data_IF_714199584237
#
_entry.id   IF_714199584237
#
_cell.length_a   1.000
_cell.length_b   1.000
_cell.length_c   1.000
_cell.angle_alpha   90.00
_cell.angle_beta   90.00
_cell.angle_gamma   90.00
#
_symmetry.space_group_name_H-M   'P 1'
#
loop_
_entity.id
_entity.type
_entity.pdbx_description
1 polymer ?
#
# COMPACT_ATOMS: atom_id res chain seq x y z
N UNK A 1 -14.65 -21.14 -10.52
CA UNK A 1 -13.83 -21.08 -9.43
C UNK A 1 -13.85 -19.62 -9.00
N UNK A 2 -14.37 -19.26 -7.61
CA UNK A 2 -14.51 -17.73 -7.49
C UNK A 2 -13.47 -17.41 -6.66
N UNK A 3 -12.56 -16.56 -7.70
CA UNK A 3 -11.50 -15.66 -6.55
C UNK A 3 -11.53 -15.01 -5.68
N UNK A 4 -11.34 -15.10 -4.75
CA UNK A 4 -11.98 -14.39 -3.78
C UNK A 4 -10.85 -13.53 -3.26
N UNK A 5 -11.01 -12.01 -3.74
CA UNK A 5 -9.88 -11.02 -3.75
C UNK A 5 -9.68 -10.60 -2.50
N UNK A 6 -8.89 -11.52 -1.63
CA UNK A 6 -8.48 -11.41 -0.36
C UNK A 6 -7.59 -9.90 -0.72
N UNK A 7 -8.05 -8.62 -0.28
CA UNK A 7 -7.63 -7.40 -0.26
C UNK A 7 -6.33 -7.70 0.91
N UNK A 8 -4.96 -7.61 0.53
CA UNK A 8 -3.75 -7.93 1.40
C UNK A 8 -4.25 -6.07 2.03
N UNK A 9 -4.56 -5.94 2.82
CA UNK A 9 -4.44 -4.51 3.70
C UNK A 9 -3.05 -4.52 4.44
N UNK A 10 -2.22 -4.48 3.13
CA UNK A 10 -0.54 -3.67 4.01
C UNK A 10 -1.04 -2.37 5.17
N UNK A 11 -1.00 -2.64 6.07
CA UNK A 11 -0.58 -0.95 6.58
C UNK A 11 0.65 -0.81 5.79
N UNK A 12 0.36 -0.20 5.11
CA UNK A 12 1.78 0.33 4.38
C UNK A 12 1.70 2.00 4.95
N UNK A 13 2.79 2.78 5.82
CA UNK A 13 2.69 4.28 6.21
C UNK A 13 2.56 4.77 5.51
N UNK A 14 1.70 5.94 5.68
CA UNK A 14 1.45 7.12 4.29
C UNK A 14 2.02 8.62 4.74
N UNK A 15 2.00 9.03 3.56
CA UNK A 15 2.63 9.77 3.14
C UNK A 15 2.07 11.39 2.99
N UNK A 16 1.74 12.72 3.62
CA UNK A 16 0.89 13.85 2.98
C UNK A 16 2.04 14.83 2.31
N UNK A 17 1.72 15.04 1.32
CA UNK A 17 2.58 16.31 0.22
C UNK A 17 2.17 17.39 0.80
N UNK A 18 3.32 17.94 1.54
CA UNK A 18 2.84 19.32 1.71
C UNK A 18 2.94 20.26 1.03
N UNK A 19 1.57 20.96 0.89
CA UNK A 19 1.23 22.32 0.49
C UNK A 19 2.17 22.82 1.33
N UNK A 20 3.16 23.70 0.59
CA UNK A 20 3.52 25.37 1.53
C UNK A 20 2.97 26.16 1.89
N UNK A 21 2.41 25.89 3.34
CA UNK A 21 2.14 26.71 4.29
C UNK A 21 3.32 27.03 4.75
N UNK A 22 3.83 27.82 5.41
CA UNK A 22 4.37 28.82 6.40
C UNK A 22 4.18 28.40 8.00
N UNK A 23 5.12 27.57 8.42
CA UNK A 23 5.08 27.53 9.85
C UNK A 23 3.94 27.05 10.56
N UNK A 24 3.61 25.98 10.88
CA UNK A 24 3.23 25.86 11.92
C UNK A 24 3.04 24.23 12.02
N UNK A 25 3.13 23.66 13.33
CA UNK A 25 3.24 22.16 13.82
C UNK A 25 2.08 21.73 13.65
N UNK A 26 1.52 20.88 12.63
CA UNK A 26 0.30 20.67 12.27
C UNK A 26 -0.04 19.41 13.05
N UNK A 27 0.16 19.82 14.82
CA UNK A 27 -0.58 18.95 15.72
C UNK A 27 -1.48 17.59 15.02
N UNK A 28 -1.21 16.85 14.90
CA UNK A 28 -2.33 15.46 14.40
C UNK A 28 -3.45 15.34 15.70
N UNK A 29 -4.75 16.17 15.51
CA UNK A 29 -5.55 16.01 16.38
C UNK A 29 -5.74 14.26 16.70
N UNK A 30 -5.94 14.44 18.25
CA UNK A 30 -6.34 13.00 18.44
C UNK A 30 -8.20 12.35 17.61
N UNK A 31 -8.36 11.42 17.35
CA UNK A 31 -9.20 11.68 16.71
C UNK A 31 -9.77 11.09 15.39
N UNK A 32 -8.15 11.59 14.13
CA UNK A 32 -7.96 11.11 13.26
C UNK A 32 -7.60 9.51 12.64
N UNK A 33 -7.48 9.33 13.28
CA UNK A 33 -7.02 7.90 13.14
C UNK A 33 -8.64 6.63 13.62
N UNK A 34 -9.08 5.98 12.50
CA UNK A 34 -9.83 4.62 13.59
C UNK A 34 -9.28 3.99 14.16
N UNK A 35 -9.67 3.80 15.44
CA UNK A 35 -9.32 2.87 16.48
C UNK A 35 -9.79 1.21 15.79
N UNK A 36 -10.65 1.33 15.62
CA UNK A 36 -11.28 -0.08 14.50
C UNK A 36 -11.88 0.07 13.63
N UNK A 37 -11.49 -0.58 12.37
CA UNK A 37 -11.83 -0.49 11.17
C UNK A 37 -12.36 -2.00 11.06
N UNK A 38 -13.77 -2.57 10.42
CA UNK A 38 -14.58 -3.51 10.09
C UNK A 38 -14.71 -3.75 8.83
N UNK A 39 -14.31 -4.44 8.08
CA UNK A 39 -14.41 -4.81 6.78
C UNK A 39 -15.35 -6.06 6.34
N UNK A 40 -16.48 -6.14 5.72
CA UNK A 40 -17.53 -6.80 5.39
C UNK A 40 -17.72 -7.27 3.63
N UNK A 41 -17.77 -8.65 3.89
CA UNK A 41 -18.24 -9.13 2.15
C UNK A 41 -19.37 -8.53 1.65
N UNK A 42 -19.70 -8.69 0.42
CA UNK A 42 -21.24 -8.46 -0.20
C UNK A 42 -22.10 -8.84 0.13
N UNK A 43 -22.18 -10.37 1.42
CA UNK A 43 -23.29 -10.70 1.79
C UNK A 43 -23.38 -10.34 3.93
N UNK A 44 -22.52 -8.65 3.68
CA UNK A 44 -22.42 -8.36 5.30
C UNK A 44 -21.86 -9.20 6.41
N UNK A 45 -21.17 -10.07 5.91
CA UNK A 45 -20.50 -10.81 6.75
C UNK A 45 -18.81 -10.29 7.16
N UNK A 46 -18.65 -10.27 8.00
CA UNK A 46 -17.09 -9.59 8.79
C UNK A 46 -16.19 -10.31 7.91
N UNK A 47 -15.58 -9.72 7.02
CA UNK A 47 -14.33 -10.46 6.21
C UNK A 47 -12.84 -9.94 7.14
N UNK A 48 -12.57 -9.10 7.83
CA UNK A 48 -11.51 -9.14 8.41
C UNK A 48 -11.74 -7.91 9.81
N UNK A 49 -11.19 -8.03 10.66
CA UNK A 49 -11.56 -6.59 11.96
C UNK A 49 -9.57 -6.17 11.93
N UNK A 50 -9.59 -4.43 12.24
CA UNK A 50 -8.33 -4.68 12.32
C UNK A 50 -8.38 -3.26 13.63
N UNK A 51 -8.11 -3.09 14.51
CA UNK A 51 -8.01 -2.47 15.89
C UNK A 51 -6.55 -1.77 16.21
N UNK A 52 -6.44 -0.38 16.69
CA UNK A 52 -5.39 -0.03 16.47
C UNK A 52 -4.93 0.69 18.26
N UNK A 53 -4.21 0.55 18.82
CA UNK A 53 -4.23 1.35 19.70
C UNK A 53 -3.40 3.12 19.77
N UNK A 54 -3.41 3.68 20.02
CA UNK A 54 -2.96 4.61 19.33
C UNK A 54 -2.95 6.49 20.68
N UNK A 55 -1.82 6.37 20.70
CA UNK A 55 -1.96 7.36 21.74
C UNK A 55 -0.92 8.67 20.86
N UNK A 56 -1.07 9.72 21.61
CA UNK A 56 -0.53 10.84 20.89
C UNK A 56 -0.41 10.99 19.52
N UNK A 57 -1.29 11.06 18.78
CA UNK A 57 -1.90 10.90 17.54
C UNK A 57 -0.62 10.06 16.64
N UNK A 58 -0.22 8.83 17.37
CA UNK A 58 0.44 7.73 17.39
C UNK A 58 -0.20 6.32 16.86
N UNK A 59 0.16 5.21 15.99
CA UNK A 59 -0.53 3.94 15.68
C UNK A 59 0.52 3.14 16.83
N UNK A 60 0.31 2.63 17.75
CA UNK A 60 1.64 2.14 19.25
C UNK A 60 1.40 0.45 18.66
N UNK A 61 0.05 0.01 18.11
CA UNK A 61 -0.19 -1.59 17.80
C UNK A 61 -1.47 -1.46 16.93
N UNK A 62 -1.32 -2.61 16.08
CA UNK A 62 -2.29 -2.88 15.64
C UNK A 62 -2.84 -4.47 15.33
N UNK A 63 -3.96 -4.98 15.69
CA UNK A 63 -4.38 -6.32 15.35
C UNK A 63 -4.83 -6.74 14.59
N UNK A 64 -5.12 -7.23 13.50
CA UNK A 64 -6.04 -7.59 12.18
C UNK A 64 -6.19 -8.94 12.46
N UNK A 65 -7.46 -9.57 12.46
CA UNK A 65 -8.47 -10.85 12.02
C UNK A 65 -8.98 -11.23 11.42
N UNK A 66 -8.64 -12.21 10.22
CA UNK A 66 -9.16 -12.63 8.97
C UNK A 66 -9.99 -13.75 9.05
N UNK A 67 -11.45 -13.51 8.68
CA UNK A 67 -12.58 -14.48 9.07
C UNK A 67 -12.79 -15.16 7.62
N UNK A 68 -12.73 -16.77 7.93
CA UNK A 68 -13.56 -17.10 6.58
C UNK A 68 -15.09 -17.15 6.50
N UNK A 69 -15.85 -17.81 5.42
CA UNK A 69 -17.24 -17.17 5.57
C UNK A 69 -18.18 -18.17 6.97
N UNK A 70 -17.44 -18.89 7.43
CA UNK A 70 -18.37 -19.10 9.03
C UNK A 70 -18.19 -18.28 9.78
N UNK A 71 -17.25 -17.27 9.88
CA UNK A 71 -17.05 -16.22 11.00
C UNK A 71 -16.09 -16.77 11.73
N UNK A 72 -15.56 -17.68 11.60
CA UNK A 72 -14.04 -18.02 12.24
C UNK A 72 -12.92 -17.58 11.68
N UNK A 73 -11.83 -16.88 12.64
CA UNK A 73 -10.82 -15.89 12.42
C UNK A 73 -9.63 -17.69 11.55
N UNK A 74 -8.98 -17.00 10.62
CA UNK A 74 -8.40 -17.69 9.94
C UNK A 74 -6.70 -17.44 9.66
N UNK A 75 -6.76 -15.89 10.37
CA UNK A 75 -5.59 -15.07 10.36
C UNK A 75 -5.25 -14.38 11.06
N UNK A 76 -4.76 -13.97 12.01
CA UNK A 76 -4.50 -13.02 12.68
C UNK A 76 -2.83 -12.35 12.72
N UNK A 77 -2.59 -11.03 12.47
CA UNK A 77 -1.40 -10.00 12.76
C UNK A 77 -1.62 -9.34 13.50
N UNK A 78 -0.21 -9.08 14.38
CA UNK A 78 -0.18 -7.78 15.21
C UNK A 78 1.35 -7.35 15.26
N UNK A 79 0.98 -5.84 14.87
CA UNK A 79 2.49 -5.02 15.15
C UNK A 79 2.23 -4.42 16.02
N UNK A 80 3.73 -3.92 16.53
CA UNK A 80 4.10 -2.92 17.82
C UNK A 80 5.14 -2.53 16.73
N UNK A 81 4.85 -1.12 16.71
CA UNK A 81 5.59 -0.15 16.15
C UNK A 81 6.49 1.26 17.47
N UNK A 82 7.77 1.01 17.29
CA UNK A 82 8.26 1.96 17.90
C UNK A 82 9.06 3.05 17.16
N UNK A 83 8.85 4.41 18.15
CA UNK A 83 9.13 5.73 17.82
C UNK A 83 10.44 6.14 18.43
N UNK A 84 10.95 6.99 17.49
CA UNK A 84 11.99 7.63 17.94
C UNK A 84 11.70 9.21 17.44
N UNK A 85 11.78 9.90 18.44
CA UNK A 85 10.32 11.20 18.13
C UNK A 85 9.03 11.21 17.20
N UNK A 86 9.54 11.70 16.59
CA UNK A 86 7.76 11.12 15.64
C UNK A 86 8.29 10.28 14.64
N UNK A 87 9.15 9.71 14.19
CA UNK A 87 9.79 8.78 13.23
C UNK A 87 9.80 7.50 13.44
N UNK A 88 8.70 6.65 12.96
CA UNK A 88 8.87 5.19 13.26
C UNK A 88 10.55 4.59 13.24
N UNK A 89 11.09 4.09 14.10
CA UNK A 89 12.14 2.87 14.06
C UNK A 89 12.29 1.59 13.67
N UNK A 90 11.12 1.24 14.35
CA UNK A 90 10.66 -0.45 14.23
C UNK A 90 9.80 -0.54 14.48
N UNK A 91 9.26 -1.86 13.31
CA UNK A 91 7.77 -2.08 13.19
C UNK A 91 8.54 -3.77 13.72
N UNK A 92 7.14 -4.57 14.54
CA UNK A 92 7.28 -6.01 15.23
C UNK A 92 6.09 -6.21 14.47
N UNK A 93 6.01 -7.45 13.31
CA UNK A 93 5.10 -7.97 12.64
C UNK A 93 5.58 -9.48 13.81
N UNK A 94 3.75 -10.24 14.00
CA UNK A 94 3.31 -11.45 14.29
C UNK A 94 2.28 -12.00 13.57
N UNK A 95 2.55 -13.26 13.32
CA UNK A 95 0.82 -13.57 13.04
C UNK A 95 0.95 -15.19 12.60
N UNK A 96 -0.28 -15.37 12.85
CA UNK A 96 -0.39 -16.83 12.32
C UNK A 96 -1.67 -16.94 11.41
N UNK A 97 -1.39 -18.07 10.31
CA UNK A 97 -2.39 -18.40 9.11
C UNK A 97 -1.48 -19.27 8.27
N UNK A 98 -1.69 -18.99 7.14
CA UNK A 98 -1.31 -20.51 5.59
C UNK A 98 0.27 -20.84 5.44
N UNK A 99 1.11 -19.50 5.85
CA UNK A 99 2.28 -19.39 5.71
C UNK A 99 3.07 -18.69 7.33
N UNK A 100 3.34 -19.76 8.34
CA UNK A 100 3.46 -19.19 9.43
C UNK A 100 5.22 -18.53 8.92
N UNK A 101 5.88 -18.96 8.08
CA UNK A 101 7.28 -18.55 7.64
C UNK A 101 7.17 -16.91 7.39
N UNK A 102 6.43 -16.47 7.07
CA UNK A 102 6.54 -14.65 6.25
C UNK A 102 5.43 -13.69 7.21
N UNK A 103 4.83 -14.67 8.43
CA UNK A 103 4.01 -13.73 9.12
C UNK A 103 4.58 -13.30 10.47
N UNK A 104 5.96 -13.44 10.60
CA UNK A 104 6.35 -13.18 11.67
C UNK A 104 8.10 -12.46 11.13
N UNK A 105 8.06 -11.18 11.40
CA UNK A 105 9.65 -10.15 10.82
C UNK A 105 9.35 -8.97 11.25
N UNK A 106 10.61 -8.44 11.29
CA UNK A 106 11.11 -7.30 12.26
C UNK A 106 11.56 -6.31 11.41
N UNK A 107 11.28 -5.12 10.94
CA UNK A 107 11.53 -4.10 9.73
C UNK A 107 11.90 -2.65 10.61
N UNK A 108 13.42 -2.16 10.66
CA UNK A 108 13.95 -1.48 11.10
C UNK A 108 14.49 -0.56 10.02
N UNK A 109 13.79 0.50 10.50
CA UNK A 109 13.88 1.97 9.45
C UNK A 109 15.54 3.36 9.72
N UNK A 110 15.74 3.40 9.02
CA UNK A 110 16.72 4.45 8.72
C UNK A 110 16.47 5.83 8.23
N UNK A 111 16.81 6.89 8.73
CA UNK A 111 16.81 8.49 8.30
C UNK A 111 18.25 9.46 8.03
N UNK A 112 17.71 10.02 7.08
CA UNK A 112 18.27 11.00 7.23
C UNK A 112 17.41 12.59 7.49
N UNK A 113 18.10 13.20 8.48
CA UNK A 113 16.77 14.30 9.05
C UNK A 113 15.15 13.31 9.10
N UNK A 114 14.17 13.79 8.46
CA UNK A 114 12.83 13.38 8.49
C UNK A 114 12.86 12.47 6.78
N UNK A 115 14.03 12.08 6.35
CA UNK A 115 13.90 11.25 5.05
C UNK A 115 14.53 10.12 5.20
N UNK A 116 13.38 8.70 4.81
CA UNK A 116 13.49 8.02 5.44
C UNK A 116 14.96 7.24 3.81
N UNK A 117 15.72 6.96 4.77
CA UNK A 117 17.05 6.22 3.04
C UNK A 117 17.39 4.97 3.54
N UNK A 118 16.38 4.30 4.49
CA UNK A 118 17.16 2.65 4.23
C UNK A 118 15.71 2.11 4.97
N UNK A 119 15.33 0.62 4.82
CA UNK A 119 14.85 -0.30 5.83
C UNK A 119 15.35 -1.44 5.54
N UNK A 120 15.13 -2.31 6.44
CA UNK A 120 15.41 -3.92 6.75
C UNK A 120 14.69 -4.58 7.31
N UNK A 121 14.28 -5.36 6.66
CA UNK A 121 12.67 -6.46 6.87
C UNK A 121 13.70 -7.58 7.70
N UNK A 122 13.75 -8.36 8.49
CA UNK A 122 14.03 -8.92 8.91
C UNK A 122 13.01 -10.68 9.34
N UNK A 123 12.74 -11.40 8.38
CA UNK A 123 11.51 -12.95 8.64
C UNK A 123 12.36 -13.82 10.23
N UNK A 124 11.37 -14.00 11.08
CA UNK A 124 11.70 -14.95 12.17
C UNK A 124 12.19 -16.18 11.76
N UNK A 125 11.56 -16.63 10.88
CA UNK A 125 11.31 -18.24 10.62
C UNK A 125 12.59 -19.22 9.66
N UNK A 126 12.45 -17.40 8.95
CA UNK A 126 13.25 -18.34 7.49
C UNK A 126 15.13 -17.27 7.51
N UNK A 127 15.86 -17.73 7.11
CA UNK A 127 16.78 -16.85 7.12
C UNK A 127 16.81 -16.23 5.79
N UNK A 128 15.58 -14.84 5.68
CA UNK A 128 15.58 -13.88 5.03
C UNK A 128 15.68 -12.85 5.48
N UNK A 129 16.66 -11.41 4.74
CA UNK A 129 16.65 -10.13 4.92
C UNK A 129 16.35 -9.62 3.96
N UNK A 130 15.46 -8.66 3.48
CA UNK A 130 15.13 -7.65 2.75
C UNK A 130 15.40 -6.58 3.10
N UNK A 131 16.61 -5.82 2.17
CA UNK A 131 16.89 -4.60 1.92
C UNK A 131 15.83 -3.89 1.09
N UNK A 132 15.97 -2.26 1.80
CA UNK A 132 15.58 -1.08 0.49
C UNK A 132 16.13 0.33 1.21
N UNK A 133 16.91 0.46 -0.17
CA UNK A 133 17.69 2.06 -0.44
C UNK A 133 16.76 2.95 -0.97
N UNK A 134 16.84 3.97 -0.25
CA UNK A 134 15.61 5.01 -0.71
C UNK A 134 16.83 5.94 -1.01
N UNK A 135 17.14 7.24 -2.09
CA UNK A 135 17.67 8.13 -2.67
C UNK A 135 16.46 9.30 -3.34
N UNK A 136 17.40 10.39 -2.93
CA UNK A 136 16.35 11.65 -3.12
C UNK A 136 16.97 12.80 -3.89
N UNK A 137 16.50 13.80 -4.64
CA UNK A 137 16.58 14.78 -5.19
C UNK A 137 15.77 16.01 -4.43
N UNK A 138 16.60 16.76 -3.55
CA UNK A 138 15.89 17.62 -2.32
C UNK A 138 14.79 16.76 -2.07
N UNK A 139 13.66 17.04 -1.95
CA UNK A 139 12.72 16.06 -1.09
C UNK A 139 11.67 14.87 -1.92
N UNK A 140 12.00 15.27 -3.28
CA UNK A 140 11.42 14.08 -3.54
C UNK A 140 12.62 12.89 -3.97
N UNK A 141 11.77 11.79 -3.42
CA UNK A 141 12.45 10.40 -3.85
C UNK A 141 12.52 9.84 -5.40
N UNK A 142 14.14 9.75 -6.06
CA UNK A 142 14.15 9.44 -7.34
C UNK A 142 14.78 8.05 -7.30
N UNK A 143 14.99 7.58 -6.49
CA UNK A 143 14.99 5.72 -6.74
C UNK A 143 14.70 5.07 -5.89
N UNK A 144 14.63 3.60 -5.70
CA UNK A 144 14.56 2.70 -4.92
C UNK A 144 15.52 1.27 -4.98
N UNK A 145 15.83 0.87 -4.52
CA UNK A 145 16.39 -0.32 -5.03
C UNK A 145 16.31 -1.10 -3.38
N UNK A 146 15.27 -2.32 -3.80
CA UNK A 146 15.42 -3.39 -2.80
C UNK A 146 16.00 -4.62 -3.46
N UNK A 147 17.01 -5.13 -2.51
CA UNK A 147 17.14 -6.30 -2.04
C UNK A 147 16.67 -7.45 -1.91
N UNK A 148 16.89 -9.15 -2.39
CA UNK A 148 16.40 -10.09 -1.27
C UNK A 148 17.15 -10.91 -1.64
N UNK A 149 17.28 -11.91 -0.99
CA UNK A 149 17.95 -12.91 -1.36
C UNK A 149 16.67 -14.58 -1.43
N UNK A 150 17.14 -14.79 -2.75
CA UNK A 150 16.38 -16.07 -3.23
C UNK A 150 17.12 -17.15 -3.33
N UNK A 151 16.55 -18.43 -3.81
CA UNK A 151 17.27 -19.68 -4.43
C UNK A 151 16.99 -19.94 -5.60
N UNK A 152 18.20 -19.80 -6.51
CA UNK A 152 17.68 -19.84 -7.98
C UNK A 152 19.06 -21.10 -8.33
N UNK A 153 19.20 -21.07 -9.55
CA UNK A 153 19.81 -22.38 -10.13
C UNK A 153 21.44 -21.68 -11.27
N UNK A 154 22.19 -22.90 -10.73
CA UNK A 154 23.26 -22.40 -11.43
C UNK A 154 24.37 -23.58 -12.04
N UNK A 155 24.25 -23.82 -13.09
CA UNK A 155 25.05 -25.20 -13.62
C UNK A 155 24.26 -26.56 -13.37
N UNK A 156 22.93 -26.05 -12.90
CA UNK A 156 21.95 -26.85 -13.06
C UNK A 156 22.05 -27.47 -11.22
N UNK A 157 22.85 -26.86 -10.44
CA UNK A 157 22.99 -26.38 -9.42
C UNK A 157 22.34 -25.87 -8.09
N UNK A 158 21.56 -25.93 -7.31
CA UNK A 158 20.68 -24.97 -6.52
C UNK A 158 21.65 -24.11 -5.60
N UNK A 159 21.80 -22.96 -6.03
CA UNK A 159 22.37 -21.57 -5.16
C UNK A 159 21.80 -20.44 -5.01
N UNK A 160 22.51 -19.63 -3.93
CA UNK A 160 21.88 -18.46 -3.18
C UNK A 160 22.34 -17.31 -4.29
N UNK A 161 20.73 -16.65 -5.12
CA UNK A 161 21.28 -15.54 -5.85
C UNK A 161 20.70 -14.28 -5.25
N UNK A 162 20.32 -12.97 -5.76
CA UNK A 162 19.69 -11.75 -4.80
C UNK A 162 18.94 -11.39 -6.13
N UNK A 163 17.56 -11.03 -5.75
CA UNK A 163 16.93 -10.67 -6.69
C UNK A 163 16.92 -8.89 -6.22
N UNK A 164 16.56 -8.19 -7.48
CA UNK A 164 16.68 -7.23 -7.17
C UNK A 164 15.54 -6.32 -7.87
N UNK A 165 15.02 -5.46 -7.27
CA UNK A 165 14.15 -4.57 -7.88
C UNK A 165 14.45 -3.05 -7.96
N UNK A 166 14.56 -2.22 -8.63
CA UNK A 166 15.23 -1.02 -9.08
C UNK A 166 13.85 -0.02 -9.15
N UNK A 167 13.44 0.73 -8.59
CA UNK A 167 12.11 1.67 -9.13
C UNK A 167 12.72 3.43 -8.90
N UNK A 168 12.68 3.58 -10.02
CA UNK A 168 12.74 4.93 -10.64
C UNK A 168 11.70 6.22 -11.03
N UNK A 169 11.56 6.94 -10.20
CA UNK A 169 10.55 8.04 -10.13
C UNK A 169 11.13 9.32 -11.00
N UNK A 170 10.52 9.86 -12.09
CA UNK A 170 10.87 10.73 -12.49
C UNK A 170 9.20 11.80 -12.20
N UNK A 171 10.03 13.30 -12.18
CA UNK A 171 8.89 14.32 -11.64
C UNK A 171 8.34 15.43 -13.01
N UNK A 172 7.39 15.35 -13.56
CA UNK A 172 6.97 16.62 -14.74
C UNK A 172 5.80 16.96 -14.38
N UNK A 173 5.64 17.60 -13.76
CA UNK A 173 4.53 18.67 -12.88
C UNK A 173 3.61 17.73 -12.28
N UNK A 174 2.03 17.19 -12.21
CA UNK A 174 1.36 16.65 -11.95
C UNK A 174 1.74 15.11 -12.60
N UNK A 175 2.52 14.59 -13.38
CA UNK A 175 2.74 13.62 -13.71
C UNK A 175 4.03 12.90 -13.34
N UNK A 176 3.66 11.42 -12.48
CA UNK A 176 4.87 10.69 -11.85
C UNK A 176 4.99 9.64 -12.71
N UNK A 177 6.23 9.64 -13.30
CA UNK A 177 6.62 8.16 -14.30
C UNK A 177 7.67 7.40 -13.47
N UNK A 178 6.95 6.00 -12.89
CA UNK A 178 7.82 5.07 -12.15
C UNK A 178 8.20 4.12 -13.16
N UNK A 179 9.30 3.73 -13.42
CA UNK A 179 9.83 2.87 -14.41
C UNK A 179 10.58 1.40 -13.19
N UNK A 180 9.78 0.55 -12.89
CA UNK A 180 10.54 -0.51 -12.42
C UNK A 180 11.09 -1.62 -13.21
N UNK A 181 12.19 -2.39 -12.74
CA UNK A 181 13.13 -3.08 -13.17
C UNK A 181 13.17 -4.31 -12.32
N UNK A 182 13.19 -5.46 -12.53
CA UNK A 182 13.54 -6.64 -11.50
C UNK A 182 14.46 -7.44 -12.55
N UNK A 183 15.18 -8.12 -11.68
CA UNK A 183 16.27 -8.82 -12.03
C UNK A 183 16.70 -9.94 -11.20
N UNK A 184 17.45 -11.15 -11.53
CA UNK A 184 18.39 -11.74 -10.52
C UNK A 184 19.66 -12.12 -10.68
N UNK A 185 20.62 -11.41 -9.78
CA UNK A 185 21.53 -11.71 -9.93
C UNK A 185 22.33 -13.05 -9.44
N UNK A 186 22.73 -14.24 -10.88
CA UNK A 186 23.77 -14.98 -9.62
C UNK A 186 24.92 -14.93 -8.87
N UNK A 187 25.57 -16.11 -8.15
CA UNK A 187 26.67 -15.79 -7.23
C UNK A 187 27.84 -15.91 -8.19
N UNK A 188 27.78 -16.00 -9.93
CA UNK A 188 28.75 -15.68 -10.90
C UNK A 188 28.95 -13.98 -11.80
N UNK A 189 27.75 -13.65 -11.31
CA UNK A 189 27.40 -12.34 -11.37
C UNK A 189 26.51 -12.32 -12.34
N UNK A 190 26.24 -13.30 -13.52
CA UNK A 190 25.23 -13.87 -14.80
C UNK A 190 23.71 -13.36 -13.88
N UNK A 191 23.04 -12.31 -15.00
CA UNK A 191 21.85 -11.43 -14.40
C UNK A 191 20.81 -12.56 -15.47
N UNK A 192 19.37 -12.77 -14.83
CA UNK A 192 18.35 -13.45 -15.24
C UNK A 192 17.28 -12.94 -14.96
N UNK A 193 15.94 -13.60 -16.05
CA UNK A 193 14.76 -12.69 -15.20
C UNK A 193 14.75 -11.40 -15.12
N UNK A 194 15.11 -10.55 -16.05
CA UNK A 194 14.97 -9.47 -15.89
C UNK A 194 13.81 -8.69 -17.00
N UNK A 195 13.01 -8.23 -15.93
CA UNK A 195 12.07 -7.82 -16.33
C UNK A 195 11.24 -5.93 -16.25
N UNK A 196 10.76 -5.09 -16.82
CA UNK A 196 10.64 -4.06 -16.90
C UNK A 196 9.38 -3.52 -17.05
N UNK A 197 8.92 -2.71 -16.17
CA UNK A 197 7.59 -2.22 -15.90
C UNK A 197 7.53 -0.84 -15.91
N UNK A 198 6.27 0.49 -16.57
CA UNK A 198 6.33 1.84 -16.32
C UNK A 198 5.10 1.80 -16.39
N UNK A 199 4.77 2.66 -15.36
CA UNK A 199 3.55 3.33 -14.69
C UNK A 199 3.69 4.68 -14.47
N UNK A 200 2.64 5.54 -14.82
CA UNK A 200 2.20 6.81 -15.00
C UNK A 200 1.17 7.41 -14.21
N UNK A 201 1.64 7.92 -13.36
CA UNK A 201 0.24 8.66 -12.48
C UNK A 201 0.35 10.06 -12.69
N UNK A 202 -0.92 10.66 -12.63
CA UNK A 202 -1.55 11.62 -12.32
C UNK A 202 -1.88 12.51 -11.21
N UNK A 203 -0.89 13.16 -10.63
CA UNK A 203 -1.52 13.28 -9.09
C UNK A 203 -2.04 15.33 -9.25
N UNK A 204 -3.49 15.16 -8.29
CA UNK A 204 -4.10 16.97 -9.17
C UNK A 204 -4.54 17.00 -7.31
N UNK A 205 -3.99 17.85 -6.64
CA UNK A 205 -4.33 17.86 -5.14
C UNK A 205 -4.83 17.39 -3.80
N UNK A 206 -3.26 16.38 -4.46
CA UNK A 206 -2.89 15.25 -3.53
C UNK A 206 -3.11 14.03 -4.06
N UNK A 207 -4.67 13.71 -4.77
CA UNK A 207 -4.62 12.67 -5.27
C UNK A 207 -4.52 12.09 -6.47
N UNK A 208 -3.93 10.92 -6.81
CA UNK A 208 -3.99 10.20 -8.02
C UNK A 208 -5.28 9.86 -8.76
N UNK A 209 -5.51 11.12 -9.54
CA UNK A 209 -6.74 11.35 -10.47
C UNK A 209 -5.98 10.15 -11.90
N UNK A 210 -5.15 9.74 -11.99
CA UNK A 210 -5.43 8.85 -13.02
C UNK A 210 -3.59 7.91 -13.14
N UNK A 211 -4.10 6.21 -13.64
CA UNK A 211 -2.92 5.61 -13.40
C UNK A 211 -2.62 5.10 -15.02
N UNK A 212 -2.07 4.77 -15.41
CA UNK A 212 -1.72 4.31 -16.65
C UNK A 212 -0.38 3.45 -16.42
N UNK A 213 -0.70 1.93 -16.81
CA UNK A 213 0.07 0.97 -16.85
C UNK A 213 0.65 0.17 -18.46
N UNK A 214 1.82 0.56 -18.93
CA UNK A 214 2.20 -0.71 -19.97
C UNK A 214 2.41 -2.06 -19.38
N UNK A 215 2.05 -3.05 -20.09
CA UNK A 215 2.52 -4.57 -19.66
C UNK A 215 3.22 -4.75 -20.53
N UNK A 216 2.63 -4.46 -22.11
CA UNK A 216 3.00 -4.69 -23.33
C UNK A 216 2.86 -3.84 -24.41
N UNK A 217 2.94 -3.97 -25.52
CA UNK A 217 2.86 -2.70 -26.56
C UNK A 217 1.31 -3.30 -26.83
N UNK A 218 0.85 -4.39 -27.01
CA UNK A 218 -0.66 -5.16 -26.97
C UNK A 218 -1.48 -5.04 -25.21
N UNK A 219 -1.05 -4.53 -24.68
CA UNK A 219 -1.70 -5.17 -23.04
C UNK A 219 -1.13 -3.50 -22.41
N UNK A 220 -2.15 -3.06 -22.14
CA UNK A 220 -2.13 -1.55 -21.19
C UNK A 220 -3.33 -1.48 -20.05
N UNK A 221 -3.10 -0.63 -19.23
CA UNK A 221 -4.00 -0.89 -18.34
C UNK A 221 -4.60 1.19 -17.86
N UNK A 222 -5.29 1.68 -17.98
CA UNK A 222 -6.13 3.08 -17.62
C UNK A 222 -7.00 2.81 -16.67
N UNK A 223 -6.79 3.96 -15.66
CA UNK A 223 -7.57 3.86 -14.38
C UNK A 223 -7.76 5.55 -13.94
N UNK A 224 -9.22 5.67 -14.27
CA UNK A 224 -9.24 7.22 -13.23
C UNK A 224 -9.92 7.13 -12.18
N UNK A 225 -9.98 8.02 -11.69
CA UNK A 225 -10.03 8.32 -10.24
C UNK A 225 -11.00 9.57 -10.11
N UNK A 226 -12.32 9.57 -9.20
CA UNK A 226 -12.80 10.68 -8.71
C UNK A 226 -12.91 10.75 -7.25
N UNK A 227 -12.58 11.94 -6.68
CA UNK A 227 -12.48 12.03 -4.90
C UNK A 227 -13.68 12.89 -4.93
N UNK A 228 -14.24 12.73 -3.36
CA UNK A 228 -14.74 13.73 -2.71
C UNK A 228 -13.99 15.24 -2.02
N UNK A 229 -14.46 15.88 -0.98
CA UNK A 229 -13.33 16.98 -0.39
C UNK A 229 -13.77 16.80 0.91
N UNK A 230 -13.47 15.23 1.15
CA UNK A 230 -13.89 15.07 2.71
C UNK A 230 -12.36 14.44 3.39
N UNK A 231 -12.69 13.51 4.26
CA UNK A 231 -10.84 13.96 5.29
C UNK A 231 -10.79 12.44 4.91
N UNK A 232 -9.76 12.03 4.42
CA UNK A 232 -9.10 10.77 4.01
C UNK A 232 -8.27 10.26 5.83
N UNK A 233 -9.04 9.40 6.51
CA UNK A 233 -8.36 9.02 7.66
C UNK A 233 -7.01 8.54 7.40
N UNK A 234 -6.69 8.02 6.21
CA UNK A 234 -5.29 6.96 5.91
C UNK A 234 -4.37 7.97 5.49
N UNK A 235 -4.43 9.14 5.08
CA UNK A 235 -3.79 10.33 5.36
C UNK A 235 -2.86 11.09 6.11
N UNK A 236 -3.71 10.97 7.19
CA UNK A 236 -3.72 11.73 8.37
C UNK A 236 -2.39 10.98 9.19
N UNK A 237 -1.85 9.78 8.32
CA UNK A 237 -1.04 9.01 9.81
C UNK A 237 0.05 9.46 9.95
N UNK A 238 0.47 10.17 11.12
CA UNK A 238 1.81 10.56 11.60
C UNK A 238 2.74 9.53 11.42
N UNK A 239 2.78 8.40 11.10
CA UNK A 239 3.58 7.53 10.66
C UNK A 239 3.88 7.33 9.21
N UNK A 240 4.92 8.86 9.39
CA UNK A 240 5.39 9.47 7.83
C UNK A 240 6.53 8.81 7.62
N UNK A 241 6.37 7.42 7.37
CA UNK A 241 7.66 6.96 6.44
C UNK A 241 7.05 6.90 5.11
N UNK A 242 7.73 7.95 4.24
CA UNK A 242 7.35 8.52 3.35
C UNK A 242 7.87 7.05 1.80
N UNK A 243 6.89 6.55 2.06
CA UNK A 243 7.09 5.51 0.58
C UNK A 243 6.30 5.99 -0.13
N UNK A 244 6.51 6.20 -1.64
CA UNK A 244 6.12 6.58 -2.55
C UNK A 244 5.20 5.92 -3.15
N UNK A 245 5.22 4.23 -2.80
CA UNK A 245 4.64 3.48 -2.73
C UNK A 245 3.12 3.81 -3.03
N UNK A 246 2.52 4.50 -1.99
CA UNK A 246 1.49 5.36 -1.77
C UNK A 246 0.37 6.07 -2.74
N UNK A 247 1.08 6.47 -3.68
CA UNK A 247 0.71 6.87 -4.85
C UNK A 247 -0.13 5.78 -5.63
N UNK A 248 -0.10 4.55 -5.43
CA UNK A 248 -0.09 3.43 -6.48
C UNK A 248 -1.03 3.08 -5.93
N UNK A 249 -2.06 3.14 -4.70
CA UNK A 249 -2.85 2.81 -3.87
C UNK A 249 -3.85 3.48 -4.11
N UNK A 250 -5.52 3.56 -4.71
CA UNK A 250 -6.87 3.78 -4.71
C UNK A 250 -6.93 4.36 -3.16
N UNK A 251 -6.84 3.81 -1.88
CA UNK A 251 -7.56 4.43 -1.20
C UNK A 251 -6.47 5.48 -0.20
N UNK A 252 -5.33 5.95 -0.62
CA UNK A 252 -4.36 6.64 -0.49
C UNK A 252 -4.36 8.18 -0.66
N UNK A 253 -5.59 8.67 -1.67
CA UNK A 253 -5.18 10.04 -1.92
C UNK A 253 -5.67 10.61 -0.81
N UNK A 254 -5.58 12.30 -0.57
CA UNK A 254 -6.16 13.00 0.20
C UNK A 254 -7.34 13.40 0.83
N UNK A 255 -8.04 12.34 -0.33
CA UNK A 255 -9.60 12.77 0.01
C UNK A 255 -10.06 11.28 -0.50
N UNK A 256 -11.57 10.96 -0.24
CA UNK A 256 -11.72 9.41 -0.57
C UNK A 256 -12.39 9.14 -1.60
N UNK A 257 -12.10 8.11 -2.06
CA UNK A 257 -12.52 7.62 -3.67
C UNK A 257 -13.84 7.99 -3.56
N UNK A 258 -14.48 7.89 -4.89
CA UNK A 258 -15.79 8.58 -5.31
C UNK A 258 -16.09 6.76 -6.41
N UNK A 259 -15.11 6.90 -7.43
CA UNK A 259 -14.96 5.92 -8.58
C UNK A 259 -14.06 5.66 -8.95
N UNK A 260 -13.54 4.54 -9.10
CA UNK A 260 -12.57 4.30 -10.16
C UNK A 260 -13.41 3.57 -11.24
N UNK A 261 -12.73 4.01 -12.61
CA UNK A 261 -12.95 3.47 -14.07
C UNK A 261 -11.85 2.70 -14.33
N UNK A 262 -12.01 1.41 -14.58
CA UNK A 262 -10.47 0.63 -15.08
C UNK A 262 -10.45 0.13 -16.80
N UNK A 263 -9.75 0.78 -17.93
CA UNK A 263 -9.94 0.49 -18.61
C UNK A 263 -8.82 -0.54 -19.03
N UNK A 264 -9.24 -1.85 -19.69
CA UNK A 264 -8.01 -2.72 -19.71
C UNK A 264 -7.97 -3.28 -21.52
N UNK A 265 -7.00 -3.13 -22.09
CA UNK A 265 -6.32 -3.37 -23.66
C UNK A 265 -5.35 -4.53 -23.98
N UNK A 266 -6.33 -5.58 -24.31
CA UNK A 266 -5.36 -6.86 -24.50
C UNK A 266 -5.43 -7.30 -25.68
N UNK A 267 -4.55 -7.30 -26.72
CA UNK A 267 -4.98 -8.11 -27.82
C UNK A 267 -6.01 -7.32 -28.73
N UNK A 268 -5.78 -6.29 -28.68
CA UNK A 268 -6.78 -5.10 -29.33
C UNK A 268 -8.47 -5.25 -28.50
N UNK A 269 -8.57 -5.96 -27.96
CA UNK A 269 -10.35 -6.04 -26.58
C UNK A 269 -9.96 -5.21 -26.06
N UNK A 270 -10.95 -4.13 -25.67
CA UNK A 270 -10.98 -3.53 -24.33
C UNK A 270 -12.11 -3.75 -23.71
N UNK A 271 -11.86 -3.87 -22.42
CA UNK A 271 -12.97 -4.09 -21.51
C UNK A 271 -12.58 -2.77 -20.05
N UNK A 272 -13.85 -2.54 -19.73
CA UNK A 272 -14.18 -1.69 -18.61
C UNK A 272 -14.63 -2.11 -18.10
N UNK A 273 -13.84 -1.95 -16.76
CA UNK A 273 -15.13 -1.70 -15.07
C UNK A 273 -15.07 -0.94 -14.39
N UNK A 274 -16.25 -1.13 -13.98
CA UNK A 274 -16.38 0.59 -12.81
C UNK A 274 -16.74 -0.01 -11.34
N UNK A 275 -15.79 0.98 -10.54
CA UNK A 275 -16.17 0.81 -8.85
C UNK A 275 -16.62 1.86 -8.81
N UNK A 276 -17.73 2.26 -7.42
CA UNK A 276 -18.40 3.08 -7.11
C UNK A 276 -18.08 3.02 -5.40
N UNK A 277 -18.15 3.98 -4.40
CA UNK A 277 -17.85 3.86 -3.03
C UNK A 277 -18.78 5.27 -2.37
N UNK A 278 -19.56 5.28 -1.75
CA UNK A 278 -20.30 5.48 -1.75
C UNK A 278 -20.09 5.83 0.48
N UNK A 279 -19.86 6.87 1.27
CA UNK A 279 -19.68 7.17 2.54
C UNK A 279 -20.84 7.60 3.38
N UNK A 280 -20.35 7.63 4.67
CA UNK A 280 -21.28 8.29 5.97
C UNK A 280 -20.22 9.10 6.53
N UNK A 281 -20.38 10.18 7.21
CA UNK A 281 -18.97 11.43 7.53
C UNK A 281 -19.51 11.31 9.05
N UNK A 282 -18.55 11.34 9.98
CA UNK A 282 -19.04 12.12 11.54
C UNK A 282 -18.81 13.55 11.18
N UNK A 283 -18.76 14.05 12.26
CA UNK A 283 -19.16 15.89 12.25
C UNK A 283 -17.62 16.42 12.12
N UNK A 284 -16.46 15.90 11.76
CA UNK A 284 -15.04 16.11 11.31
C UNK A 284 -15.15 16.03 10.26
N UNK A 285 -15.70 15.62 9.29
CA UNK A 285 -15.96 15.45 7.83
C UNK A 285 -14.98 13.60 7.81
N UNK A 286 -14.67 12.73 8.77
CA UNK A 286 -14.21 11.48 8.64
C UNK A 286 -15.18 10.02 8.13
N UNK A 287 -15.38 9.27 7.14
CA UNK A 287 -15.90 8.19 7.18
C UNK A 287 -16.18 7.42 8.64
N UNK A 288 -17.45 7.36 8.72
CA UNK A 288 -17.61 6.37 9.70
C UNK A 288 -18.33 5.09 9.11
N UNK A 289 -18.43 5.02 7.98
CA UNK A 289 -18.43 4.03 6.63
C UNK A 289 -18.60 4.15 5.16
N UNK A 290 -18.31 2.84 4.35
CA UNK A 290 -17.71 3.20 3.09
C UNK A 290 -18.83 1.79 2.89
N UNK A 291 -19.76 2.16 1.59
CA UNK A 291 -20.11 0.75 0.67
C UNK A 291 -19.60 1.10 -0.67
N UNK A 292 -18.98 -0.37 -0.70
CA UNK A 292 -18.07 -0.26 -2.31
C UNK A 292 -18.87 -1.69 -3.13
N UNK A 293 -18.85 -0.71 -4.65
CA UNK A 293 -19.94 -1.83 -5.54
C UNK A 293 -19.60 -1.85 -6.85
N UNK A 294 -19.22 -3.21 -7.52
CA UNK A 294 -19.08 -2.93 -8.40
C UNK A 294 -20.20 -2.90 -9.62
N UNK A 295 -19.46 -2.41 -11.13
CA UNK A 295 -20.46 -2.66 -12.47
C UNK A 295 -20.58 -3.81 -12.98
N UNK A 296 -21.57 -4.70 -13.21
CA UNK A 296 -21.63 -5.91 -13.48
C UNK A 296 -23.00 -5.40 -14.58
N UNK A 297 -23.03 -6.08 -15.79
CA UNK A 297 -23.93 -5.53 -16.96
C UNK A 297 -24.74 -4.56 -16.52
N UNK A 298 -24.22 -3.04 -16.26
CA UNK A 298 -24.61 -1.90 -16.35
C UNK A 298 -25.69 -1.48 -15.32
N UNK A 299 -25.23 -3.02 -14.31
CA UNK A 299 -25.82 -2.73 -12.73
C UNK A 299 -24.67 -2.47 -11.61
N UNK A 300 -25.14 -1.33 -10.63
CA UNK A 300 -24.68 -1.52 -9.15
C UNK A 300 -24.86 -2.62 -8.42
N UNK A 301 -23.77 -3.62 -7.91
CA UNK A 301 -23.65 -4.81 -6.98
C UNK A 301 -23.01 -4.16 -6.30
N UNK A 302 -23.47 -4.92 -4.84
CA UNK A 302 -22.94 -4.80 -3.58
C UNK A 302 -21.34 -5.63 -4.21
N UNK A 303 -20.15 -5.10 -3.54
CA UNK A 303 -18.77 -5.67 -3.10
C UNK A 303 -18.48 -6.07 -1.74
N UNK A 304 -18.66 -5.02 -0.86
CA UNK A 304 -18.61 -5.24 0.63
C UNK A 304 -18.84 -3.94 1.33
N UNK A 305 -18.17 -3.50 2.72
CA UNK A 305 -18.54 -2.37 2.77
C UNK A 305 -17.57 -2.06 3.96
N UNK A 306 -17.10 -1.18 4.82
CA UNK A 306 -16.24 -0.92 5.54
C UNK A 306 -17.01 -0.33 6.80
N UNK A 307 -16.39 -0.25 8.30
CA UNK A 307 -17.14 0.60 8.72
C UNK A 307 -15.68 1.28 9.60
N UNK A 308 -15.94 2.96 10.37
CA UNK A 308 -14.74 3.00 11.45
C UNK A 308 -15.22 3.32 12.02
N UNK A 309 -14.44 3.49 13.39
CA UNK A 309 -15.09 3.47 15.04
C UNK A 309 -13.89 4.40 15.17
N UNK A 310 -13.61 5.85 16.14
CA UNK A 310 -12.92 6.36 16.23
C UNK A 310 -12.62 6.65 18.02
#
# INVERSE_FOLDING_TARGET
MKKVILGLVAIAALVSCKKEDNGNDSTIQEGTFPKEVTYKNENGKVASKLVSLIEGGKILSSEMEIYNENGSPIRTQKDIITYEGNLIKKRETTGTGDDPNYNSFTETFSYDGTKLVKSVTDYKKVVKTITTIYSYDGDKLTNMVKTEPIQTTENGQRVEGTKYTETNFTYNGDRITVKEKTYTKKPSGFITDENTSFKIYTVVGGNVVKKEVTYSPSAKETIEYTYDTKNNPMVNNLTKIILPDYFIEKSRGRNNLLTATITQVRNNQTFVSKEYYEYVYNDKDYPTSQKHFIEENAQKKPAGSIEFQY
#
